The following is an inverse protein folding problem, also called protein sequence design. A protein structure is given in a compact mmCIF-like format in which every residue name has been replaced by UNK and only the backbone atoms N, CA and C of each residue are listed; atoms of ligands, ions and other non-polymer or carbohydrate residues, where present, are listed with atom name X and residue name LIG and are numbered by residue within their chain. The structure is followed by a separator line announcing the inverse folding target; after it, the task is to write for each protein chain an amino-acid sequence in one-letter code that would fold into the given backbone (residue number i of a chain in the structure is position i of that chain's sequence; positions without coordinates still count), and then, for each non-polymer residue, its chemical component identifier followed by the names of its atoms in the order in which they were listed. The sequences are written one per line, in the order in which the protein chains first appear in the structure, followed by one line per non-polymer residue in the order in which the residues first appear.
data_IF_021084982248
#
_entry.id   IF_021084982248
#
_cell.length_a   1.000
_cell.length_b   1.000
_cell.length_c   1.000
_cell.angle_alpha   90.00
_cell.angle_beta   90.00
_cell.angle_gamma   90.00
#
_symmetry.space_group_name_H-M   'P 1'
#
loop_
_entity.id
_entity.type
_entity.pdbx_description
1 polymer ?
#
# COMPACT_ATOMS: atom_id res chain seq x y z
N UNK A 1 25.14 -36.05 28.40
CA UNK A 1 23.89 -35.45 28.04
C UNK A 1 22.58 -36.53 28.38
N UNK A 2 22.47 -36.81 29.16
CA UNK A 2 20.46 -37.94 29.46
C UNK A 2 20.01 -37.90 28.18
N UNK A 3 19.33 -39.44 28.04
CA UNK A 3 18.55 -38.90 26.90
C UNK A 3 17.66 -37.73 26.59
N UNK A 4 16.47 -37.78 28.01
CA UNK A 4 15.71 -36.61 28.04
C UNK A 4 15.83 -35.22 27.48
N UNK A 5 17.25 -35.25 27.88
CA UNK A 5 17.93 -33.30 27.90
C UNK A 5 18.57 -33.58 26.45
N UNK A 6 18.55 -34.62 25.55
CA UNK A 6 18.40 -34.80 24.00
C UNK A 6 17.41 -34.83 23.66
N UNK A 7 16.19 -34.27 23.86
CA UNK A 7 14.84 -34.59 23.29
C UNK A 7 14.23 -32.84 23.32
N UNK A 8 14.55 -32.84 24.86
CA UNK A 8 14.07 -31.06 25.08
C UNK A 8 15.30 -30.28 24.01
N UNK A 9 16.61 -30.78 23.98
CA UNK A 9 17.25 -29.63 23.24
C UNK A 9 16.54 -29.85 21.64
N UNK A 10 16.51 -31.29 21.02
CA UNK A 10 15.90 -31.29 19.74
C UNK A 10 14.42 -30.51 19.77
N UNK A 11 13.78 -31.03 20.58
CA UNK A 11 12.17 -29.89 20.57
C UNK A 11 12.38 -28.46 20.75
N UNK A 12 13.64 -27.89 21.15
CA UNK A 12 13.84 -26.53 21.05
C UNK A 12 14.06 -25.93 20.07
N UNK A 13 14.82 -26.94 19.15
CA UNK A 13 15.46 -26.53 17.81
C UNK A 13 14.23 -26.66 16.84
N UNK A 14 13.02 -27.66 16.99
CA UNK A 14 11.96 -27.78 15.72
C UNK A 14 11.34 -26.18 16.08
N UNK A 15 11.28 -26.01 17.35
CA UNK A 15 9.89 -24.96 18.19
C UNK A 15 10.71 -23.67 17.38
N UNK A 16 11.88 -23.44 17.69
CA UNK A 16 12.88 -22.27 17.16
C UNK A 16 12.87 -22.24 15.47
N UNK A 17 13.00 -23.20 15.16
CA UNK A 17 13.28 -23.40 13.46
C UNK A 17 11.76 -22.57 12.95
N UNK A 18 10.86 -23.87 13.65
CA UNK A 18 9.10 -23.13 13.10
C UNK A 18 8.68 -21.33 13.47
N UNK A 19 9.22 -21.01 14.68
CA UNK A 19 9.06 -19.70 14.61
C UNK A 19 9.60 -18.29 13.32
N UNK A 20 11.07 -19.31 13.13
CA UNK A 20 11.98 -18.31 12.50
C UNK A 20 11.40 -18.54 11.06
N UNK A 21 10.75 -19.95 11.10
CA UNK A 21 10.15 -19.98 9.29
C UNK A 21 8.88 -18.93 9.23
N UNK A 22 7.96 -19.37 10.69
CA UNK A 22 6.69 -18.16 10.42
C UNK A 22 6.82 -16.58 10.18
N UNK A 23 8.30 -16.10 10.86
CA UNK A 23 7.82 -14.45 10.97
C UNK A 23 9.20 -14.39 9.57
N UNK A 24 9.81 -14.87 8.96
CA UNK A 24 10.52 -14.84 7.89
C UNK A 24 10.08 -14.29 6.66
N UNK A 25 9.20 -14.10 6.22
CA UNK A 25 8.10 -14.22 4.99
C UNK A 25 8.32 -12.27 5.17
N UNK A 26 7.68 -11.81 6.54
CA UNK A 26 6.99 -10.54 7.21
C UNK A 26 8.80 -9.93 6.92
N UNK A 27 9.99 -10.08 7.58
CA UNK A 27 11.75 -9.47 7.61
C UNK A 27 11.62 -9.46 6.02
N UNK A 28 11.22 -10.66 5.17
CA UNK A 28 11.75 -10.13 3.66
C UNK A 28 11.04 -8.86 3.35
N UNK A 29 9.39 -9.22 3.58
CA UNK A 29 8.54 -7.81 2.73
C UNK A 29 8.86 -6.52 3.46
N UNK A 30 9.56 -6.36 4.83
CA UNK A 30 9.56 -5.36 5.33
C UNK A 30 10.68 -5.00 5.07
N UNK A 31 11.96 -5.47 4.15
CA UNK A 31 13.25 -4.91 3.43
C UNK A 31 12.72 -4.82 2.06
N UNK A 32 11.32 -5.60 1.48
CA UNK A 32 11.12 -5.30 -0.07
C UNK A 32 11.23 -3.88 -0.64
N UNK A 33 11.78 -3.61 -1.45
CA UNK A 33 11.75 -2.19 -2.20
C UNK A 33 10.68 -1.97 -2.95
N UNK A 34 9.95 -2.91 -3.29
CA UNK A 34 8.95 -2.83 -4.13
C UNK A 34 7.86 -4.00 -3.96
N UNK A 35 6.34 -4.19 -4.03
CA UNK A 35 6.08 -5.56 -4.61
C UNK A 35 4.82 -5.24 -5.35
N UNK A 36 4.14 -6.43 -6.40
CA UNK A 36 2.97 -6.00 -6.80
C UNK A 36 2.51 -7.33 -6.85
N UNK A 37 0.92 -7.01 -6.41
CA UNK A 37 0.24 -8.17 -5.50
C UNK A 37 -1.50 -7.99 -5.96
N UNK A 38 -2.37 -8.94 -5.75
CA UNK A 38 -3.75 -8.88 -5.40
C UNK A 38 -4.29 -8.67 -4.42
N UNK A 39 -5.68 -8.69 -4.57
CA UNK A 39 -6.43 -9.13 -3.63
C UNK A 39 -6.49 -10.70 -2.61
N UNK A 40 -5.78 -11.59 -3.55
CA UNK A 40 -5.96 -12.97 -3.52
C UNK A 40 -4.78 -12.57 -2.63
N UNK A 41 -3.33 -12.61 -2.96
CA UNK A 41 -2.18 -12.58 -2.13
C UNK A 41 -2.26 -11.98 -0.67
N UNK A 42 -2.82 -12.57 0.04
CA UNK A 42 -3.66 -12.36 1.32
C UNK A 42 -2.50 -11.91 2.14
N UNK A 43 -1.09 -11.98 2.29
CA UNK A 43 -0.20 -11.45 3.13
C UNK A 43 0.80 -10.15 2.67
N UNK A 44 0.81 -10.35 1.34
CA UNK A 44 0.98 -9.25 0.73
C UNK A 44 0.25 -7.90 0.67
N UNK A 45 -1.29 -7.94 0.77
CA UNK A 45 -2.51 -7.09 0.61
C UNK A 45 -2.79 -6.31 2.41
N UNK A 46 -2.52 -7.37 3.31
CA UNK A 46 -2.39 -6.71 4.72
C UNK A 46 -1.48 -6.19 4.68
N UNK A 47 -0.21 -6.46 4.66
CA UNK A 47 0.97 -5.77 5.07
C UNK A 47 1.06 -4.50 4.43
N UNK A 48 0.82 -4.64 2.79
CA UNK A 48 1.40 -3.36 2.24
C UNK A 48 0.23 -2.41 2.32
N UNK A 49 -1.01 -3.12 1.59
CA UNK A 49 -1.78 -1.94 1.43
C UNK A 49 -2.81 -1.06 2.46
N UNK A 50 -2.70 0.40 2.55
CA UNK A 50 -2.90 1.27 3.50
C UNK A 50 -4.89 1.20 3.49
N UNK A 51 -5.07 1.75 4.49
CA UNK A 51 -6.79 1.12 4.91
C UNK A 51 -7.38 2.21 3.61
N UNK A 52 -6.94 3.40 3.31
CA UNK A 52 -7.52 4.33 1.82
C UNK A 52 -7.83 3.52 0.81
N UNK A 53 -6.77 2.31 0.67
CA UNK A 53 -7.06 1.46 -0.73
C UNK A 53 -7.64 0.28 -0.56
N UNK A 54 -7.27 0.32 0.86
CA UNK A 54 -8.51 -1.34 1.28
C UNK A 54 -9.73 -1.16 0.86
N UNK A 55 -9.94 0.10 1.47
CA UNK A 55 -11.79 0.23 1.27
C UNK A 55 -11.83 1.70 -0.03
N UNK A 56 -11.24 1.65 -1.16
CA UNK A 56 -11.72 1.94 -2.47
C UNK A 56 -12.63 1.50 -3.31
N UNK A 57 -13.54 2.23 -3.75
CA UNK A 57 -14.32 1.28 -4.72
C UNK A 57 -13.71 0.41 -5.69
N UNK A 58 -14.17 -0.67 -6.17
CA UNK A 58 -13.78 -1.34 -7.00
C UNK A 58 -14.27 -0.86 -7.87
N UNK A 59 -13.69 0.03 -9.41
CA UNK A 59 -14.49 0.36 -10.06
C UNK A 59 -14.37 -0.78 -11.17
N UNK A 60 -13.81 -1.23 -11.75
CA UNK A 60 -13.31 -2.39 -12.25
C UNK A 60 -13.34 -4.19 -11.66
N UNK A 61 -13.70 -5.27 -12.28
CA UNK A 61 -13.07 -6.48 -11.92
C UNK A 61 -11.33 -6.74 -12.11
N UNK A 62 -11.04 -5.66 -12.91
CA UNK A 62 -9.30 -5.85 -13.31
C UNK A 62 -9.21 -4.99 -12.77
N UNK A 63 -8.01 -5.73 -11.81
CA UNK A 63 -7.26 -4.22 -11.00
C UNK A 63 -6.31 -5.15 -10.18
N UNK A 64 -4.92 -4.39 -9.91
CA UNK A 64 -3.88 -4.74 -8.63
C UNK A 64 -3.65 -3.71 -7.91
N UNK A 65 -2.37 -4.05 -6.99
CA UNK A 65 -1.64 -3.32 -6.41
C UNK A 65 -0.63 -3.31 -6.54
N UNK A 66 0.22 -2.13 -6.57
CA UNK A 66 1.64 -2.04 -6.27
C UNK A 66 2.26 -1.09 -4.51
N UNK A 67 3.34 -2.15 -4.45
CA UNK A 67 4.10 -0.92 -3.29
C UNK A 67 5.47 -0.32 -3.65
N UNK A 68 5.96 0.50 -2.98
CA UNK A 68 7.20 1.38 -3.54
C UNK A 68 7.71 1.72 -2.19
N UNK A 69 9.01 1.38 -1.95
CA UNK A 69 9.91 2.23 -0.81
C UNK A 69 10.83 3.18 -1.36
N UNK A 70 11.28 3.82 -1.43
CA UNK A 70 11.48 5.06 -1.99
C UNK A 70 12.73 5.62 -1.17
N UNK A 71 13.80 5.08 -0.92
CA UNK A 71 14.82 5.28 0.25
C UNK A 71 15.38 6.85 0.06
N UNK A 72 15.54 7.83 -0.45
CA UNK A 72 16.09 8.88 -0.95
C UNK A 72 15.04 9.66 -0.21
N UNK A 73 13.63 10.23 -0.61
CA UNK A 73 12.65 11.14 -0.40
C UNK A 73 12.08 10.39 0.96
N UNK A 74 12.36 9.32 1.68
CA UNK A 74 12.06 8.43 2.88
C UNK A 74 10.41 8.52 2.18
N UNK A 75 10.20 8.36 1.34
CA UNK A 75 8.65 7.80 0.77
C UNK A 75 8.14 6.30 0.63
N UNK A 76 6.90 6.36 0.92
CA UNK A 76 6.45 5.07 0.64
C UNK A 76 5.28 5.48 0.04
N UNK A 77 5.16 4.64 -1.31
CA UNK A 77 4.09 4.36 -2.31
C UNK A 77 3.11 3.37 -2.56
N UNK A 78 2.17 3.58 -2.21
CA UNK A 78 1.24 2.62 -2.48
C UNK A 78 0.03 2.76 -3.84
N UNK A 79 -0.22 2.11 -4.78
CA UNK A 79 -1.45 2.05 -5.57
C UNK A 79 -2.17 1.11 -6.02
N UNK A 80 -3.45 1.49 -6.49
CA UNK A 80 -4.62 0.55 -6.64
C UNK A 80 -4.16 0.69 -8.66
N UNK A 81 -4.21 0.05 -9.22
CA UNK A 81 -4.29 0.17 -10.92
C UNK A 81 -5.55 -0.28 -11.05
N UNK A 82 -6.77 0.33 -12.04
CA UNK A 82 -8.02 -0.28 -12.46
C UNK A 82 -7.91 -0.52 -13.99
N UNK A 83 -7.87 -1.57 -14.50
CA UNK A 83 -7.77 -1.80 -15.95
C UNK A 83 -9.59 -1.41 -16.49
N UNK A 84 -9.68 -0.97 -17.91
CA UNK A 84 -10.68 -0.47 -18.59
C UNK A 84 -11.81 -0.06 -18.22
N UNK A 85 -11.00 1.27 -17.99
CA UNK A 85 -12.02 1.84 -17.01
C UNK A 85 -11.85 3.82 -17.25
N UNK A 86 -12.03 4.65 -17.72
CA UNK A 86 -11.67 6.14 -17.46
C UNK A 86 -12.90 6.49 -16.17
N UNK A 87 -13.40 6.16 -15.69
CA UNK A 87 -15.03 6.84 -14.47
C UNK A 87 -14.49 6.73 -13.52
N UNK A 88 -13.95 7.84 -13.51
CA UNK A 88 -12.93 8.64 -11.54
C UNK A 88 -14.14 8.63 -10.52
N UNK A 89 -15.70 8.83 -10.87
CA UNK A 89 -16.52 9.65 -10.35
C UNK A 89 -17.18 8.79 -8.93
N UNK A 90 -16.64 7.27 -9.12
CA UNK A 90 -16.89 6.67 -7.85
C UNK A 90 -15.84 7.19 -6.58
N UNK A 91 -14.47 6.89 -7.35
CA UNK A 91 -13.35 7.46 -6.80
C UNK A 91 -13.02 9.14 -6.14
N UNK A 92 -13.45 9.75 -6.81
CA UNK A 92 -13.74 11.30 -6.11
C UNK A 92 -15.07 11.28 -5.21
N UNK A 93 -16.24 10.38 -5.09
CA UNK A 93 -17.18 10.36 -4.11
C UNK A 93 -16.53 9.64 -2.92
N UNK A 94 -15.66 8.89 -3.29
CA UNK A 94 -15.01 8.02 -1.92
C UNK A 94 -13.73 8.86 -1.53
N UNK A 95 -12.91 9.78 -2.41
CA UNK A 95 -12.10 10.44 -1.19
C UNK A 95 -12.87 11.52 -0.52
N UNK A 96 -13.72 12.44 -1.17
CA UNK A 96 -14.99 13.45 -0.18
C UNK A 96 -15.03 12.89 0.75
N UNK A 97 -15.81 11.68 0.40
CA UNK A 97 -16.32 11.19 1.53
C UNK A 97 -15.36 10.83 2.90
N UNK A 98 -14.03 10.45 2.71
CA UNK A 98 -12.96 10.30 3.25
C UNK A 98 -12.23 11.42 3.96
N UNK A 99 -12.48 13.17 3.68
CA UNK A 99 -12.10 14.22 4.05
C UNK A 99 -10.88 14.05 3.50
N UNK A 100 -10.41 13.83 1.95
CA UNK A 100 -9.92 14.54 1.10
C UNK A 100 -10.18 15.60 0.10
N UNK A 101 -9.60 16.80 -0.17
CA UNK A 101 -9.85 17.64 -0.37
C UNK A 101 -9.08 17.73 -1.91
N UNK A 102 -9.55 18.07 -3.37
CA UNK A 102 -9.04 17.89 -4.84
C UNK A 102 -7.94 19.30 -4.51
N UNK A 103 -6.96 19.30 -4.81
CA UNK A 103 -5.64 20.59 -4.69
C UNK A 103 -5.78 21.33 -6.57
N UNK A 104 -6.10 22.16 -6.31
CA UNK A 104 -6.08 23.77 -7.36
C UNK A 104 -4.89 22.84 -8.11
N UNK A 105 -3.25 22.64 -7.32
CA UNK A 105 -2.59 22.30 -7.88
C UNK A 105 -1.68 20.66 -8.20
N UNK A 106 -0.99 20.52 -9.08
CA UNK A 106 -0.35 19.12 -8.16
C UNK A 106 0.55 19.11 -9.35
N UNK A 107 1.98 18.23 -8.67
CA UNK A 107 3.55 18.19 -9.22
C UNK A 107 3.39 17.31 -10.28
N UNK A 108 2.75 16.91 -10.70
CA UNK A 108 2.24 16.04 -11.82
C UNK A 108 1.26 16.38 -12.82
N UNK A 109 1.15 15.90 -13.70
CA UNK A 109 0.13 15.83 -14.22
C UNK A 109 -1.10 15.14 -14.14
N UNK A 110 -1.58 15.28 -12.88
CA UNK A 110 -3.07 14.36 -12.20
C UNK A 110 -3.82 15.28 -11.79
N UNK A 111 -4.71 14.21 -11.21
CA UNK A 111 -5.42 15.38 -9.84
C UNK A 111 -4.53 14.81 -8.36
N UNK A 112 -3.74 15.53 -7.33
CA UNK A 112 -3.82 15.53 -6.04
C UNK A 112 -4.68 16.01 -5.52
N UNK A 113 -4.85 15.28 -4.35
CA UNK A 113 -5.73 14.71 -3.04
C UNK A 113 -4.98 15.13 -1.90
N UNK A 114 -5.60 16.17 -0.81
CA UNK A 114 -5.21 15.71 0.48
C UNK A 114 -6.22 16.29 1.83
N UNK A 115 -5.56 15.45 2.69
CA UNK A 115 -6.93 15.45 3.92
C UNK A 115 -5.60 16.60 4.77
N UNK A 116 -6.19 16.83 5.84
CA UNK A 116 -6.10 17.34 6.98
C UNK A 116 -5.27 16.31 8.03
N UNK A 117 -4.29 16.72 8.67
CA UNK A 117 -3.48 16.30 10.02
C UNK A 117 -3.14 15.18 9.46
N UNK A 118 -2.90 14.86 8.03
CA UNK A 118 -2.10 13.57 7.02
C UNK A 118 -0.67 14.11 5.94
N UNK A 119 0.42 13.73 5.98
CA UNK A 119 1.49 14.06 4.99
C UNK A 119 1.05 13.07 3.86
N UNK A 120 -0.05 12.50 3.29
CA UNK A 120 -0.61 11.80 2.45
C UNK A 120 -1.00 12.59 1.39
N UNK A 121 -0.32 12.47 0.17
CA UNK A 121 -0.70 13.11 -1.11
C UNK A 121 -1.50 12.11 -1.76
N UNK A 122 -2.87 11.91 -1.98
CA UNK A 122 -3.16 10.87 -2.85
C UNK A 122 -3.56 11.45 -4.24
N UNK A 123 -2.85 10.94 -5.19
CA UNK A 123 -3.06 11.10 -6.42
C UNK A 123 -3.71 10.20 -7.63
N UNK A 124 -4.68 10.91 -8.45
CA UNK A 124 -5.63 10.19 -8.96
C UNK A 124 -5.33 10.26 -10.84
N UNK A 125 -5.03 9.12 -11.55
CA UNK A 125 -4.77 9.71 -12.73
C UNK A 125 -4.96 8.61 -13.74
N UNK A 126 -5.90 9.09 -15.04
CA UNK A 126 -6.37 8.61 -16.12
C UNK A 126 -5.12 8.40 -17.21
N UNK A 127 -5.01 7.37 -17.68
CA UNK A 127 -4.45 6.94 -18.92
C UNK A 127 -4.91 6.24 -20.28
N UNK A 128 -4.90 7.24 -21.28
CA UNK A 128 -5.84 6.90 -22.47
C UNK A 128 -5.27 5.82 -23.31
N UNK A 129 -4.25 5.67 -23.35
CA UNK A 129 -3.27 4.24 -24.07
C UNK A 129 -3.91 3.03 -23.49
N UNK A 130 -4.50 3.01 -22.35
CA UNK A 130 -4.99 1.70 -22.07
C UNK A 130 -6.34 1.91 -21.33
N UNK A 131 -6.69 2.93 -21.24
CA UNK A 131 -8.07 3.27 -20.18
C UNK A 131 -7.87 2.62 -19.47
N UNK A 132 -6.95 3.56 -18.83
CA UNK A 132 -6.21 2.52 -16.97
C UNK A 132 -7.03 4.18 -15.81
N UNK A 133 -7.39 3.66 -14.85
CA UNK A 133 -6.93 4.49 -13.75
C UNK A 133 -5.72 3.92 -12.66
N UNK A 134 -5.23 4.86 -12.00
CA UNK A 134 -4.30 4.91 -10.95
C UNK A 134 -4.62 5.40 -9.80
N UNK A 135 -4.68 4.99 -8.95
CA UNK A 135 -4.80 6.06 -7.32
C UNK A 135 -3.75 5.88 -6.52
N UNK A 136 -2.92 6.88 -5.98
CA UNK A 136 -1.89 6.40 -5.69
C UNK A 136 -1.84 7.06 -4.31
N UNK A 137 -1.33 6.76 -3.27
CA UNK A 137 -1.07 7.07 -2.00
C UNK A 137 0.48 7.49 -1.79
N UNK A 138 1.24 8.64 -1.95
CA UNK A 138 2.35 9.09 -1.39
C UNK A 138 2.45 9.73 0.18
N UNK A 139 3.52 8.60 0.73
CA UNK A 139 3.56 8.69 2.39
C UNK A 139 4.80 9.64 2.49
N UNK A 140 5.44 10.74 2.90
CA UNK A 140 6.65 11.08 2.93
C UNK A 140 6.82 11.87 4.50
N UNK A 141 7.68 11.67 5.24
CA UNK A 141 7.77 12.85 6.55
C UNK A 141 7.87 14.24 5.99
N UNK A 142 8.47 14.17 4.69
CA UNK A 142 9.02 15.66 4.06
C UNK A 142 7.56 16.11 3.36
N UNK A 143 6.74 15.58 3.48
CA UNK A 143 5.81 15.92 2.35
C UNK A 143 4.94 17.13 3.42
N UNK A 144 4.36 18.20 2.36
CA UNK A 144 4.21 19.57 2.99
C UNK A 144 2.44 19.20 4.01
N UNK A 145 2.14 18.98 5.52
CA UNK A 145 0.83 18.47 5.66
C UNK A 145 0.19 20.04 5.51
N UNK A 146 -1.52 19.53 4.94
CA UNK A 146 -2.13 20.52 4.82
C UNK A 146 -2.90 21.35 6.34
N UNK A 147 -2.70 22.75 6.41
CA UNK A 147 -3.13 23.24 7.77
C UNK A 147 -4.22 22.50 8.21
N UNK A 148 -4.58 22.36 8.96
CA UNK A 148 -5.30 22.14 9.96
C UNK A 148 -6.44 23.23 10.02
N UNK A 149 -8.15 22.88 9.46
CA UNK A 149 -8.49 23.71 9.50
C UNK A 149 -9.72 24.13 10.83
#
# INVERSE_FOLDING_TARGET
MSKPLKIFAAIGIIVVAAVIGAIWPYIKMNFASSAHYTEQDKREYAFYTPDILKNMPRITDHYDFTFSNVAGPEAKVWSVNFYGTDDIGKVHGYLISAGYEKQERCDVEAECWRAAGTHDVVTVATFDTDKSVMVQVYSSPYAEPLPAK
#
